data_IF_403941617753
#
_entry.id   IF_403941617753
#
_cell.length_a   1.000
_cell.length_b   1.000
_cell.length_c   1.000
_cell.angle_alpha   90.00
_cell.angle_beta   90.00
_cell.angle_gamma   90.00
#
_symmetry.space_group_name_H-M   'P 1'
#
loop_
_entity.id
_entity.type
_entity.pdbx_description
1 polymer ?
#
# COMPACT_ATOMS: atom_id res chain seq x y z
N UNK A 1 -26.10 2.61 -10.86
CA UNK A 1 -26.67 3.64 -9.87
C UNK A 1 -27.57 4.30 -10.09
N UNK A 2 -28.45 4.69 -9.29
CA UNK A 2 -29.78 5.52 -9.79
C UNK A 2 -29.81 7.40 -8.83
N UNK A 3 -30.13 7.84 -9.83
CA UNK A 3 -30.14 9.32 -9.44
C UNK A 3 -31.32 9.75 -9.41
N UNK A 4 -31.76 10.72 -8.35
CA UNK A 4 -32.93 11.45 -7.88
C UNK A 4 -32.81 12.94 -8.29
N UNK A 5 -33.68 13.34 -8.87
CA UNK A 5 -33.74 14.90 -8.99
C UNK A 5 -35.34 15.11 -7.88
N UNK A 6 -35.21 16.15 -6.72
CA UNK A 6 -35.61 16.19 -6.02
C UNK A 6 -36.18 14.87 -4.71
N UNK A 7 -37.36 14.64 -4.29
CA UNK A 7 -37.54 14.11 -2.98
C UNK A 7 -38.28 13.07 -3.71
N UNK A 8 -38.71 12.60 -4.62
CA UNK A 8 -39.14 11.21 -5.39
C UNK A 8 -39.44 10.34 -6.58
N UNK A 9 -38.20 11.64 -7.64
CA UNK A 9 -38.59 10.87 -8.77
C UNK A 9 -36.84 10.04 -9.27
N UNK A 10 -37.19 9.59 -10.03
CA UNK A 10 -35.61 9.30 -10.36
C UNK A 10 -35.28 9.26 -11.93
N UNK A 11 -34.12 10.20 -11.40
CA UNK A 11 -34.18 10.56 -12.99
C UNK A 11 -32.96 9.78 -14.07
N UNK A 12 -31.92 9.17 -13.70
CA UNK A 12 -31.65 8.09 -14.63
C UNK A 12 -31.08 6.85 -13.95
N UNK A 13 -31.47 5.80 -14.46
CA UNK A 13 -30.70 4.57 -13.81
C UNK A 13 -29.93 4.17 -14.94
N UNK A 14 -28.20 3.55 -14.41
CA UNK A 14 -27.19 3.45 -15.38
C UNK A 14 -26.86 1.87 -14.34
N UNK A 15 -26.33 0.86 -15.64
CA UNK A 15 -26.00 -0.28 -15.18
C UNK A 15 -24.47 -0.37 -15.66
N UNK A 16 -23.71 -0.87 -14.71
CA UNK A 16 -22.43 -1.73 -15.73
C UNK A 16 -22.15 -2.77 -15.06
N UNK A 17 -21.21 -3.73 -16.32
CA UNK A 17 -20.91 -5.02 -16.09
C UNK A 17 -19.60 -4.81 -16.54
N UNK A 18 -18.39 -4.72 -15.77
CA UNK A 18 -16.93 -4.64 -15.24
C UNK A 18 -16.14 -6.54 -15.36
N UNK A 19 -16.03 -6.68 -15.81
CA UNK A 19 -15.26 -8.04 -16.38
C UNK A 19 -13.73 -8.03 -16.50
N UNK A 20 -13.07 -8.22 -15.27
CA UNK A 20 -11.76 -8.34 -15.41
C UNK A 20 -10.63 -9.77 -15.07
N UNK A 21 -10.57 -10.08 -16.50
CA UNK A 21 -10.07 -11.00 -16.12
C UNK A 21 -7.72 -11.10 -15.72
N UNK A 22 -7.34 -11.92 -15.45
CA UNK A 22 -6.13 -11.55 -14.96
C UNK A 22 -5.37 -13.17 -14.93
N UNK A 23 -4.33 -12.90 -15.88
CA UNK A 23 -3.55 -14.65 -16.04
C UNK A 23 -1.93 -13.93 -15.34
N UNK A 24 -1.72 -14.50 -14.27
CA UNK A 24 -0.01 -14.50 -14.04
C UNK A 24 0.17 -15.62 -14.10
N UNK A 25 1.59 -16.28 -15.38
CA UNK A 25 2.64 -16.70 -15.33
C UNK A 25 3.75 -16.57 -14.66
N UNK A 26 4.73 -17.25 -14.15
CA UNK A 26 5.54 -17.14 -13.08
C UNK A 26 6.34 -18.70 -12.95
N UNK A 27 7.59 -18.19 -13.41
CA UNK A 27 8.73 -19.26 -13.52
C UNK A 27 9.73 -18.68 -12.05
N UNK A 28 10.70 -19.20 -11.61
CA UNK A 28 11.39 -19.29 -10.89
C UNK A 28 12.50 -20.01 -10.70
N UNK A 29 14.14 -19.91 -10.62
CA UNK A 29 15.22 -20.55 -10.49
C UNK A 29 15.83 -20.28 -9.62
N UNK A 30 16.00 -20.79 -8.54
CA UNK A 30 16.82 -20.35 -7.43
C UNK A 30 18.27 -21.79 -7.32
N UNK A 31 19.28 -20.89 -7.21
CA UNK A 31 20.80 -21.51 -6.67
C UNK A 31 21.10 -20.88 -5.25
N UNK A 32 21.50 -21.85 -4.38
CA UNK A 32 22.01 -21.40 -3.27
C UNK A 32 23.66 -21.89 -2.97
N UNK A 33 24.41 -21.56 -2.71
CA UNK A 33 25.66 -21.70 -2.82
C UNK A 33 26.62 -21.38 -1.41
N UNK A 34 27.19 -21.88 -1.00
CA UNK A 34 27.46 -22.27 0.36
C UNK A 34 29.11 -21.75 0.08
N UNK A 35 29.67 -20.20 0.52
CA UNK A 35 30.97 -20.21 -0.44
C UNK A 35 31.90 -20.36 0.53
N UNK A 36 31.12 -20.85 2.06
CA UNK A 36 32.13 -20.89 3.51
C UNK A 36 31.18 -21.53 4.75
N UNK A 37 31.25 -21.27 5.54
CA UNK A 37 30.31 -21.89 6.56
C UNK A 37 29.22 -20.14 7.23
N UNK A 38 29.75 -18.99 6.49
CA UNK A 38 29.40 -18.04 6.98
C UNK A 38 28.69 -17.03 5.99
N UNK A 39 29.25 -18.08 4.68
CA UNK A 39 29.13 -16.82 3.26
C UNK A 39 28.04 -17.78 2.31
N UNK A 40 27.13 -16.90 1.95
CA UNK A 40 26.44 -17.48 0.81
C UNK A 40 26.27 -16.72 -0.38
N UNK A 41 26.19 -17.72 -1.70
CA UNK A 41 25.82 -16.93 -2.72
C UNK A 41 24.36 -17.63 -3.15
N UNK A 42 23.48 -16.27 -2.86
CA UNK A 42 21.99 -16.82 -3.54
C UNK A 42 22.05 -16.25 -5.06
N UNK A 43 21.73 -16.99 -6.38
CA UNK A 43 21.23 -16.32 -7.24
C UNK A 43 20.41 -17.17 -8.60
N UNK A 44 19.42 -16.56 -8.98
CA UNK A 44 18.25 -17.00 -9.83
C UNK A 44 18.35 -16.19 -10.38
N UNK A 45 16.83 -16.86 -11.31
CA UNK A 45 16.38 -16.10 -12.64
C UNK A 45 14.97 -16.31 -12.75
N UNK A 46 13.91 -15.30 -12.94
CA UNK A 46 12.91 -15.07 -13.08
C UNK A 46 12.21 -14.77 -14.19
N UNK A 47 11.31 -15.32 -14.84
CA UNK A 47 10.29 -15.19 -15.90
C UNK A 47 8.60 -14.48 -15.05
N UNK A 48 8.06 -13.81 -15.69
CA UNK A 48 6.69 -13.42 -15.21
C UNK A 48 6.34 -12.85 -16.56
N UNK A 49 5.10 -13.58 -16.90
CA UNK A 49 4.29 -13.06 -17.86
C UNK A 49 2.97 -12.90 -17.37
N UNK A 50 2.45 -11.54 -17.83
CA UNK A 50 1.08 -11.12 -16.86
C UNK A 50 0.11 -10.51 -17.98
N UNK A 51 -1.09 -11.31 -18.51
CA UNK A 51 -1.84 -11.17 -18.87
C UNK A 51 -3.48 -10.25 -18.35
N UNK A 52 -3.90 -9.15 -18.94
CA UNK A 52 -5.18 -8.60 -18.35
C UNK A 52 -6.03 -8.29 -19.47
N UNK A 53 -7.12 -8.48 -19.37
CA UNK A 53 -8.34 -8.43 -20.28
C UNK A 53 -9.58 -7.95 -19.48
N UNK A 54 -9.75 -6.63 -19.95
CA UNK A 54 -11.03 -5.86 -19.11
C UNK A 54 -11.47 -5.26 -20.10
N UNK A 55 -12.97 -6.08 -20.12
CA UNK A 55 -14.23 -5.70 -20.70
C UNK A 55 -15.57 -4.55 -19.77
N UNK A 56 -15.76 -3.57 -19.79
CA UNK A 56 -16.55 -2.45 -19.25
C UNK A 56 -17.55 -2.45 -20.56
N UNK A 57 -19.28 -3.04 -19.94
CA UNK A 57 -20.40 -2.23 -20.49
C UNK A 57 -21.19 -1.13 -19.78
N UNK A 58 -21.05 0.11 -20.20
CA UNK A 58 -22.49 1.07 -19.41
C UNK A 58 -23.68 1.01 -20.10
N UNK A 59 -24.17 1.21 -19.47
CA UNK A 59 -25.67 0.71 -19.83
C UNK A 59 -27.09 1.86 -19.27
N UNK A 60 -27.54 2.87 -20.09
CA UNK A 60 -28.74 3.50 -19.34
C UNK A 60 -29.85 2.77 -19.56
N UNK A 61 -31.00 3.09 -18.69
CA UNK A 61 -32.29 3.22 -18.85
C UNK A 61 -33.33 4.06 -19.42
N UNK A 62 -33.69 3.48 -20.98
CA UNK A 62 -35.25 4.17 -21.58
C UNK A 62 -35.88 3.75 -21.80
N UNK A 63 -36.94 4.32 -21.53
CA UNK A 63 -38.27 3.23 -22.18
C UNK A 63 -38.57 2.13 -22.20
N UNK A 64 -38.42 1.74 -20.67
CA UNK A 64 -37.81 0.56 -20.34
C UNK A 64 -36.71 -0.69 -20.55
N UNK A 65 -36.17 -0.04 -22.10
CA UNK A 65 -34.84 -0.59 -22.25
C UNK A 65 -33.78 -0.42 -21.88
N UNK A 66 -32.67 -1.05 -21.91
CA UNK A 66 -31.36 -0.37 -22.07
C UNK A 66 -30.70 -0.43 -22.97
N UNK A 67 -29.76 0.69 -22.76
CA UNK A 67 -29.20 1.31 -24.48
C UNK A 67 -27.43 1.92 -23.69
N UNK A 68 -26.53 1.21 -24.64
CA UNK A 68 -25.12 1.23 -24.24
C UNK A 68 -24.72 2.95 -24.36
N UNK A 69 -23.75 3.02 -23.40
CA UNK A 69 -23.32 4.02 -23.46
C UNK A 69 -21.63 3.74 -24.16
N UNK A 70 -21.28 3.58 -25.35
CA UNK A 70 -20.13 3.75 -26.26
C UNK A 70 -19.12 4.45 -25.57
N UNK A 71 -19.46 5.88 -25.45
CA UNK A 71 -18.07 6.70 -24.94
C UNK A 71 -17.58 6.10 -23.57
N UNK A 72 -18.44 5.02 -22.64
CA UNK A 72 -18.40 4.76 -21.32
C UNK A 72 -17.90 3.19 -22.01
N UNK A 73 -18.16 2.59 -22.62
CA UNK A 73 -17.75 0.82 -23.20
C UNK A 73 -16.79 0.62 -23.87
N UNK A 74 -15.96 -0.03 -22.89
CA UNK A 74 -14.80 -0.48 -24.35
C UNK A 74 -14.24 -1.92 -23.57
N UNK A 75 -13.35 -2.51 -24.26
CA UNK A 75 -12.31 -3.37 -24.57
C UNK A 75 -11.09 -3.25 -24.30
N UNK A 76 -10.09 -2.96 -22.99
CA UNK A 76 -8.79 -3.03 -22.94
C UNK A 76 -7.62 -4.21 -22.25
N UNK A 77 -6.74 -4.33 -23.06
CA UNK A 77 -5.68 -5.62 -22.73
C UNK A 77 -4.53 -5.35 -22.38
N UNK A 78 -3.82 -5.57 -21.66
CA UNK A 78 -2.23 -5.10 -21.34
C UNK A 78 -1.59 -6.61 -21.71
N UNK A 79 -0.77 -6.66 -22.00
CA UNK A 79 0.57 -8.11 -21.90
C UNK A 79 1.98 -7.93 -21.23
N UNK A 80 2.43 -8.37 -20.44
CA UNK A 80 4.01 -7.65 -20.15
C UNK A 80 4.41 -8.97 -19.97
N UNK A 81 5.60 -8.93 -20.03
CA UNK A 81 6.71 -9.79 -19.93
C UNK A 81 7.87 -8.99 -19.27
N UNK A 82 8.30 -10.01 -18.21
CA UNK A 82 9.31 -9.42 -17.49
C UNK A 82 10.55 -10.75 -17.17
N UNK A 83 11.76 -10.30 -17.66
CA UNK A 83 12.68 -11.16 -17.07
C UNK A 83 13.65 -10.85 -16.46
N UNK A 84 14.44 -11.51 -15.38
CA UNK A 84 15.25 -11.28 -14.27
C UNK A 84 15.93 -12.40 -13.96
N UNK A 85 17.11 -11.74 -14.03
CA UNK A 85 18.56 -12.13 -12.78
C UNK A 85 18.97 -11.68 -11.84
N UNK A 86 19.34 -12.27 -10.44
CA UNK A 86 19.99 -11.68 -9.85
C UNK A 86 20.80 -12.82 -9.14
N UNK A 87 21.57 -11.79 -8.30
CA UNK A 87 22.87 -12.39 -7.38
C UNK A 87 22.92 -11.70 -5.79
N UNK A 88 22.83 -12.41 -4.99
CA UNK A 88 22.62 -11.80 -3.45
C UNK A 88 24.00 -12.48 -2.60
N UNK A 89 24.81 -11.88 -2.36
CA UNK A 89 25.86 -12.18 -1.88
C UNK A 89 25.43 -12.03 -0.36
N UNK A 90 25.85 -12.85 0.75
CA UNK A 90 25.38 -12.41 2.19
C UNK A 90 26.95 -13.62 2.86
N UNK A 91 26.77 -12.38 4.07
CA UNK A 91 28.29 -12.97 5.28
C UNK A 91 28.06 -12.47 6.41
N UNK A 92 28.48 -12.94 7.21
CA UNK A 92 28.46 -12.69 8.69
C UNK A 92 30.07 -13.21 9.53
N UNK A 93 30.28 -12.13 9.92
CA UNK A 93 31.95 -11.86 10.90
C UNK A 93 31.94 -12.32 12.17
N UNK A 94 33.25 -12.73 12.63
CA UNK A 94 33.15 -13.15 13.40
C UNK A 94 32.66 -12.08 14.52
N UNK A 95 32.41 -10.56 14.70
CA UNK A 95 32.23 -10.14 15.84
C UNK A 95 30.67 -10.03 14.86
N UNK A 96 29.70 -10.75 14.89
CA UNK A 96 28.50 -10.66 14.65
C UNK A 96 27.84 -9.47 13.68
N UNK A 97 28.97 -9.06 12.82
CA UNK A 97 28.50 -8.22 11.93
C UNK A 97 28.06 -8.14 10.49
N UNK A 98 26.97 -8.43 10.40
CA UNK A 98 26.07 -9.26 9.13
C UNK A 98 26.12 -8.19 7.74
N UNK A 99 26.91 -8.48 6.60
CA UNK A 99 26.80 -7.65 5.08
C UNK A 99 25.81 -8.65 4.17
N UNK A 100 24.95 -8.15 3.71
CA UNK A 100 23.98 -8.27 2.52
C UNK A 100 24.42 -7.50 1.19
N UNK A 101 24.94 -8.22 0.41
CA UNK A 101 25.02 -7.40 -1.17
C UNK A 101 24.12 -7.90 -2.04
N UNK A 102 23.01 -7.57 -2.93
CA UNK A 102 22.59 -7.83 -3.78
C UNK A 102 22.53 -6.96 -5.26
N UNK A 103 22.27 -7.49 -6.20
CA UNK A 103 21.77 -7.06 -7.72
C UNK A 103 21.10 -7.62 -8.25
N UNK A 104 20.24 -7.26 -8.70
CA UNK A 104 18.68 -7.83 -9.68
C UNK A 104 18.76 -6.33 -10.84
N UNK A 105 19.21 -7.23 -12.49
CA UNK A 105 18.90 -6.39 -13.53
C UNK A 105 17.31 -7.81 -14.19
N UNK A 106 16.39 -6.34 -14.61
CA UNK A 106 15.44 -6.96 -14.89
C UNK A 106 15.12 -5.96 -16.23
N UNK A 107 14.48 -6.84 -17.37
CA UNK A 107 13.94 -6.69 -18.46
C UNK A 107 12.19 -6.18 -18.68
N UNK A 108 11.56 -5.63 -18.81
CA UNK A 108 10.18 -5.74 -19.41
C UNK A 108 9.96 -5.16 -20.76
N UNK A 109 9.02 -6.12 -21.38
CA UNK A 109 8.22 -5.72 -22.41
C UNK A 109 6.87 -5.93 -22.32
N UNK A 110 6.20 -4.69 -22.66
CA UNK A 110 4.72 -3.97 -22.38
C UNK A 110 4.01 -3.84 -23.88
N UNK A 111 2.65 -4.34 -23.82
CA UNK A 111 1.83 -3.92 -24.83
C UNK A 111 0.66 -3.29 -24.76
N UNK A 112 0.22 -2.34 -24.01
CA UNK A 112 -1.21 -2.47 -23.99
C UNK A 112 -1.64 -1.92 -25.84
N UNK A 113 -3.03 -2.43 -25.59
CA UNK A 113 -4.15 -2.69 -26.72
C UNK A 113 -5.68 -2.14 -25.82
N UNK A 114 -6.41 -1.29 -26.71
CA UNK A 114 -7.84 -1.01 -26.50
C UNK A 114 -8.55 -0.76 -27.71
N UNK A 115 -9.86 -1.23 -27.59
CA UNK A 115 -11.17 -1.06 -28.73
C UNK A 115 -11.40 0.38 -29.03
N UNK A 116 -10.71 1.23 -28.41
CA UNK A 116 -11.31 2.50 -29.23
C UNK A 116 -10.38 3.74 -29.22
N UNK A 117 -8.95 3.49 -28.87
CA UNK A 117 -7.91 4.36 -29.27
C UNK A 117 -6.82 3.31 -29.48
N UNK A 118 -6.27 3.37 -30.39
CA UNK A 118 -5.17 2.59 -30.79
C UNK A 118 -3.71 3.47 -29.78
N UNK A 119 -3.48 2.58 -28.83
CA UNK A 119 -2.50 3.03 -27.71
C UNK A 119 -1.74 1.88 -28.97
N UNK A 120 -0.28 2.63 -29.17
CA UNK A 120 0.54 2.00 -29.74
C UNK A 120 1.62 2.05 -29.02
N UNK A 121 1.89 2.67 -27.62
CA UNK A 121 3.06 2.85 -27.28
C UNK A 121 3.49 1.80 -26.50
N UNK A 122 4.09 0.86 -27.45
CA UNK A 122 5.22 -0.43 -26.82
C UNK A 122 5.99 0.06 -25.66
N UNK A 123 5.87 -0.38 -24.73
CA UNK A 123 6.88 0.27 -23.52
C UNK A 123 8.38 -1.26 -23.32
N UNK A 124 8.85 -1.10 -23.57
CA UNK A 124 10.16 -1.47 -22.97
C UNK A 124 11.34 -0.14 -22.10
N UNK A 125 12.12 -1.66 -21.43
CA UNK A 125 12.29 -0.76 -20.86
C UNK A 125 13.19 -1.81 -19.68
N UNK A 126 15.05 -1.65 -18.80
CA UNK A 126 15.81 -2.16 -18.38
C UNK A 126 15.98 -1.52 -17.59
N UNK A 127 15.91 -1.89 -16.02
CA UNK A 127 16.22 -1.49 -14.68
C UNK A 127 17.43 -2.60 -14.03
N UNK A 128 18.11 -2.18 -13.31
CA UNK A 128 18.83 -2.43 -12.29
C UNK A 128 19.06 -1.55 -11.00
N UNK A 129 18.90 -2.81 -10.02
CA UNK A 129 18.11 -2.68 -8.74
C UNK A 129 19.13 -3.20 -7.39
N UNK A 130 20.35 -1.94 -7.44
CA UNK A 130 21.11 -2.94 -6.08
C UNK A 130 20.34 -2.61 -5.05
N UNK A 131 20.80 -3.80 -3.50
CA UNK A 131 20.43 -3.47 -2.38
C UNK A 131 21.55 -3.89 -1.75
N UNK A 132 21.83 -3.11 -0.72
CA UNK A 132 23.13 -3.29 0.65
C UNK A 132 22.03 -3.32 1.72
N UNK A 133 22.59 -4.19 2.88
CA UNK A 133 22.22 -4.31 4.00
C UNK A 133 23.28 -4.90 5.18
N UNK A 134 23.62 -3.47 6.04
CA UNK A 134 24.31 -3.87 6.92
C UNK A 134 23.69 -3.83 8.11
N UNK A 135 24.32 -5.04 9.47
CA UNK A 135 24.35 -5.30 10.44
C UNK A 135 24.97 -5.19 11.16
N UNK A 136 25.27 -4.46 12.56
CA UNK A 136 26.41 -4.12 13.04
C UNK A 136 25.82 -4.36 14.82
N UNK A 137 26.50 -5.16 15.98
CA UNK A 137 25.99 -5.18 17.18
C UNK A 137 27.08 -3.97 17.70
N UNK A 138 26.70 -2.96 18.50
CA UNK A 138 27.15 -1.94 19.37
C UNK A 138 28.04 -2.32 19.73
N UNK A 139 27.32 -3.46 20.71
CA UNK A 139 27.83 -3.74 21.91
C UNK A 139 28.37 -5.32 22.42
N UNK A 140 29.17 -6.40 22.85
CA UNK A 140 29.35 -7.48 23.24
C UNK A 140 28.08 -8.09 23.40
N UNK A 141 27.21 -7.69 24.13
CA UNK A 141 25.77 -8.23 24.46
C UNK A 141 24.60 -8.41 23.23
N UNK A 142 24.96 -7.70 22.29
CA UNK A 142 24.19 -7.46 21.29
C UNK A 142 22.86 -6.86 21.51
N UNK A 143 22.82 -6.54 22.65
CA UNK A 143 21.47 -5.74 22.78
C UNK A 143 21.21 -4.38 22.36
N UNK A 144 22.39 -4.23 21.89
CA UNK A 144 22.10 -2.53 20.50
C UNK A 144 22.64 -2.82 19.39
N UNK A 145 22.11 -2.86 18.08
CA UNK A 145 22.30 -3.00 16.86
C UNK A 145 21.60 -2.11 15.90
N UNK A 146 22.94 -1.35 15.15
CA UNK A 146 22.90 -0.19 14.04
C UNK A 146 22.65 -1.25 12.94
N UNK A 147 21.49 -0.71 12.15
CA UNK A 147 21.10 -1.59 11.04
C UNK A 147 21.38 -0.55 10.04
N UNK A 148 21.95 -0.40 8.82
CA UNK A 148 21.99 0.20 7.80
C UNK A 148 21.31 -0.46 6.22
N UNK A 149 20.35 0.49 5.88
CA UNK A 149 19.85 -0.48 4.58
C UNK A 149 20.23 0.89 3.20
N UNK A 150 20.16 -0.15 2.32
CA UNK A 150 20.37 0.72 1.12
C UNK A 150 18.84 -0.65 -0.05
N UNK A 151 18.18 0.47 -0.58
CA UNK A 151 17.19 -0.60 -2.32
C UNK A 151 16.97 0.61 -3.04
N UNK A 152 17.14 0.05 -4.39
CA UNK A 152 16.80 1.02 -5.60
C UNK A 152 15.45 -0.12 -5.95
N UNK A 153 14.19 0.13 -5.76
CA UNK A 153 12.97 -0.55 -6.15
C UNK A 153 12.52 0.11 -7.85
N UNK A 154 11.59 -0.37 -8.13
CA UNK A 154 10.70 -0.14 -9.06
C UNK A 154 9.34 -0.10 -8.91
N UNK A 155 8.43 0.78 -9.01
CA UNK A 155 6.68 -0.01 -8.87
C UNK A 155 6.20 0.52 -10.66
N UNK A 156 5.85 -0.37 -11.23
CA UNK A 156 4.95 -0.12 -12.30
C UNK A 156 3.69 0.07 -12.24
N UNK A 157 2.98 0.69 -12.76
CA UNK A 157 1.89 1.13 -13.37
C UNK A 157 0.95 0.10 -12.80
N UNK A 158 -0.11 0.55 -11.63
CA UNK A 158 -1.48 -0.52 -11.94
C UNK A 158 -2.36 -0.87 -13.18
N UNK A 159 -2.66 -1.91 -13.10
CA UNK A 159 -3.08 -2.60 -14.33
C UNK A 159 -4.64 -1.47 -14.84
N UNK A 160 -5.00 -1.25 -13.37
CA UNK A 160 -6.09 -0.05 -14.24
C UNK A 160 -5.88 1.18 -14.10
N UNK A 161 -4.94 1.76 -13.69
CA UNK A 161 -4.17 2.91 -13.68
C UNK A 161 -3.67 3.27 -15.61
N UNK A 162 -3.70 2.22 -16.04
CA UNK A 162 -3.56 2.52 -17.21
C UNK A 162 -4.59 1.92 -18.41
N UNK A 163 -5.63 2.06 -17.93
CA UNK A 163 -7.23 1.94 -18.73
C UNK A 163 -7.24 3.27 -19.00
N UNK A 164 -7.06 3.84 -20.17
CA UNK A 164 -7.99 5.55 -20.62
C UNK A 164 -9.07 5.88 -20.40
N UNK A 165 -9.82 4.73 -19.72
CA UNK A 165 -11.17 4.95 -20.31
C UNK A 165 -11.82 5.04 -18.87
N UNK A 166 -12.83 6.42 -18.64
CA UNK A 166 -13.53 7.15 -17.81
C UNK A 166 -14.42 6.40 -16.84
N UNK A 167 -14.17 6.05 -15.89
CA UNK A 167 -15.14 5.45 -15.20
C UNK A 167 -16.12 6.57 -13.88
N UNK A 168 -17.55 6.73 -13.94
CA UNK A 168 -18.00 7.91 -13.77
C UNK A 168 -18.10 7.52 -12.11
N UNK A 169 -17.82 8.61 -10.90
CA UNK A 169 -18.11 8.50 -9.65
C UNK A 169 -19.34 9.00 -8.99
N UNK A 170 -19.50 9.87 -10.09
CA UNK A 170 -20.98 11.16 -9.90
C UNK A 170 -21.30 11.33 -11.28
N UNK A 171 -22.40 12.29 -11.53
CA UNK A 171 -22.43 13.11 -12.66
C UNK A 171 -21.28 14.10 -13.10
N UNK A 172 -20.92 14.44 -12.16
CA UNK A 172 -20.07 15.47 -12.48
C UNK A 172 -18.28 15.01 -11.76
N UNK A 173 -18.06 13.94 -11.93
CA UNK A 173 -16.77 13.30 -11.44
C UNK A 173 -16.66 12.22 -11.91
N UNK A 174 -14.99 12.17 -12.45
CA UNK A 174 -14.75 10.58 -13.01
C UNK A 174 -13.34 10.65 -12.35
N UNK A 175 -13.15 9.39 -12.69
CA UNK A 175 -11.26 8.25 -12.54
C UNK A 175 -11.24 7.86 -14.14
N UNK A 176 -9.94 8.29 -14.38
CA UNK A 176 -9.46 8.06 -15.84
C UNK A 176 -8.12 7.72 -15.77
N UNK A 177 -7.72 6.67 -16.39
CA UNK A 177 -6.17 5.65 -16.02
C UNK A 177 -5.27 6.85 -17.13
N UNK A 178 -4.16 6.31 -17.00
CA UNK A 178 -3.20 7.00 -17.87
C UNK A 178 -2.37 5.96 -19.19
N UNK A 179 -2.87 5.51 -20.30
CA UNK A 179 -1.80 4.73 -20.39
C UNK A 179 -0.31 5.09 -20.39
N UNK A 180 -0.12 6.06 -20.65
CA UNK A 180 1.52 6.94 -20.97
C UNK A 180 2.22 6.85 -19.47
N UNK A 181 1.63 6.40 -18.69
CA UNK A 181 2.39 5.92 -17.15
C UNK A 181 3.55 5.14 -17.57
N UNK A 182 4.66 5.55 -16.86
CA UNK A 182 5.98 5.20 -16.93
C UNK A 182 5.92 4.48 -15.59
N UNK A 183 7.30 3.67 -15.08
CA UNK A 183 7.17 3.38 -14.03
C UNK A 183 8.34 4.15 -12.83
N UNK A 184 7.92 4.15 -11.79
CA UNK A 184 8.58 4.55 -10.84
C UNK A 184 9.49 4.14 -9.88
N UNK A 185 10.79 4.84 -9.72
CA UNK A 185 12.11 4.47 -9.47
C UNK A 185 12.52 4.81 -7.96
N UNK A 186 12.22 4.04 -7.08
CA UNK A 186 12.52 4.29 -5.41
C UNK A 186 13.94 4.28 -4.98
N UNK A 187 15.07 4.87 -4.77
CA UNK A 187 16.20 5.11 -4.07
C UNK A 187 15.66 5.61 -2.56
N UNK A 188 15.96 3.87 -1.48
CA UNK A 188 15.49 4.20 -0.10
C UNK A 188 16.65 3.97 0.50
N UNK A 189 17.94 4.79 1.62
CA UNK A 189 18.44 4.75 2.59
C UNK A 189 17.95 4.74 3.91
N UNK A 190 17.77 3.97 4.73
CA UNK A 190 17.69 3.59 6.32
C UNK A 190 18.66 3.38 6.89
N UNK A 191 18.68 4.10 7.83
CA UNK A 191 19.19 3.88 9.64
C UNK A 191 18.30 3.05 10.21
N UNK A 192 18.77 2.11 10.79
CA UNK A 192 17.79 2.15 12.32
C UNK A 192 18.89 1.12 13.66
N UNK A 193 18.93 1.94 14.74
CA UNK A 193 19.29 1.83 15.60
C UNK A 193 18.03 0.79 16.95
N UNK A 194 18.75 -0.25 17.18
CA UNK A 194 17.35 -1.21 18.12
C UNK A 194 18.22 -1.24 19.22
N UNK A 195 17.80 -0.96 20.61
CA UNK A 195 18.07 -0.87 21.81
C UNK A 195 17.63 -1.51 22.60
N UNK A 196 18.07 -2.41 23.44
CA UNK A 196 17.71 -3.45 24.40
C UNK A 196 17.05 -4.68 23.98
N UNK A 197 17.39 -4.94 22.28
CA UNK A 197 16.23 -5.81 21.24
C UNK A 197 15.32 -5.00 20.97
N UNK A 198 14.34 -4.32 21.48
CA UNK A 198 12.55 -4.01 21.46
C UNK A 198 12.84 -2.61 21.09
N UNK A 199 13.20 -1.64 21.46
CA UNK A 199 13.13 -0.18 21.21
C UNK A 199 14.30 -0.18 19.95
N UNK A 200 13.16 0.85 19.12
CA UNK A 200 14.08 0.84 17.96
C UNK A 200 13.67 2.45 17.12
N UNK A 201 14.91 3.67 16.48
CA UNK A 201 14.80 4.19 16.17
C UNK A 201 15.34 4.34 14.82
N UNK A 202 14.53 4.95 13.87
CA UNK A 202 15.07 4.58 12.12
C UNK A 202 14.98 6.10 11.93
N UNK A 203 15.92 6.29 10.72
CA UNK A 203 15.73 7.74 9.93
C UNK A 203 15.77 7.06 8.83
N UNK A 204 15.75 7.45 7.67
CA UNK A 204 15.52 7.08 6.25
C UNK A 204 15.18 8.17 5.36
N UNK A 205 15.56 7.84 3.93
CA UNK A 205 14.55 8.74 2.90
C UNK A 205 14.33 8.02 1.43
N UNK A 206 13.47 7.73 0.81
CA UNK A 206 12.82 7.68 -0.12
C UNK A 206 13.12 8.88 -1.30
N UNK A 207 13.84 8.64 -2.50
CA UNK A 207 14.11 9.22 -3.29
C UNK A 207 13.51 8.84 -4.52
N UNK A 208 12.16 9.54 -4.58
CA UNK A 208 11.42 8.63 -5.73
C UNK A 208 11.56 9.81 -7.48
N UNK A 209 11.93 9.20 -8.36
CA UNK A 209 11.94 9.94 -9.86
C UNK A 209 10.06 8.89 -10.82
N UNK A 210 9.57 9.84 -11.31
CA UNK A 210 8.52 9.27 -11.94
C UNK A 210 7.24 8.66 -11.16
N UNK A 211 7.35 9.40 -9.68
CA UNK A 211 6.30 9.03 -8.84
C UNK A 211 5.07 8.53 -9.91
N UNK A 212 4.08 7.79 -9.31
CA UNK A 212 2.75 7.22 -9.85
C UNK A 212 2.07 7.73 -8.61
N UNK A 213 1.04 9.31 -9.43
CA UNK A 213 0.54 9.79 -8.28
C UNK A 213 -1.49 9.97 -9.08
N UNK A 214 -2.29 9.88 -8.50
CA UNK A 214 -3.58 9.96 -8.38
C UNK A 214 -3.70 11.86 -8.21
N UNK A 215 -4.31 12.87 -9.25
CA UNK A 215 -4.12 14.28 -9.16
C UNK A 215 -5.58 14.27 -9.94
N UNK A 216 -6.47 15.34 -9.26
CA UNK A 216 -7.57 16.03 -9.56
C UNK A 216 -7.44 17.03 -10.65
N UNK A 217 -7.78 17.00 -11.66
CA UNK A 217 -8.02 17.89 -13.12
C UNK A 217 -9.29 18.13 -13.53
N UNK A 218 -9.48 19.36 -13.95
CA UNK A 218 -11.09 19.64 -14.46
C UNK A 218 -11.07 19.01 -15.76
N UNK A 219 -12.38 18.56 -16.13
CA UNK A 219 -12.57 18.12 -17.30
C UNK A 219 -12.74 19.08 -18.59
N UNK A 220 -11.58 18.73 -19.22
CA UNK A 220 -11.60 19.79 -20.62
C UNK A 220 -12.84 19.95 -21.44
N UNK A 221 -13.51 19.07 -21.44
CA UNK A 221 -14.59 19.20 -22.25
C UNK A 221 -15.97 19.73 -21.15
N UNK A 222 -16.27 19.66 -19.93
CA UNK A 222 -16.93 19.84 -19.43
C UNK A 222 -16.58 20.47 -17.77
N UNK A 223 -16.39 22.12 -17.68
CA UNK A 223 -15.82 22.68 -16.87
C UNK A 223 -16.41 22.48 -15.65
N UNK A 224 -17.56 21.65 -15.34
CA UNK A 224 -18.48 21.46 -14.00
C UNK A 224 -17.91 20.70 -13.63
N UNK A 225 -17.05 19.61 -14.66
CA UNK A 225 -16.81 17.94 -13.83
C UNK A 225 -15.42 17.81 -14.00
N UNK A 226 -15.13 16.82 -12.90
CA UNK A 226 -13.55 16.87 -12.21
C UNK A 226 -12.92 15.11 -13.02
N UNK A 227 -11.84 15.43 -12.84
CA UNK A 227 -11.30 14.50 -13.60
C UNK A 227 -10.48 13.86 -12.52
N UNK A 228 -10.42 12.67 -11.64
CA UNK A 228 -9.43 11.86 -11.04
C UNK A 228 -8.30 11.00 -11.90
N UNK A 229 -7.32 11.62 -12.40
CA UNK A 229 -6.37 10.89 -13.25
C UNK A 229 -4.81 10.80 -12.50
N UNK A 230 -4.13 9.24 -13.16
CA UNK A 230 -3.04 9.62 -12.78
C UNK A 230 -1.85 9.83 -13.75
N UNK A 231 -0.91 10.15 -12.69
CA UNK A 231 0.03 11.33 -13.33
C UNK A 231 1.51 10.62 -12.91
N UNK A 232 2.45 10.43 -14.11
CA UNK A 232 3.87 10.84 -13.21
C UNK A 232 4.50 11.73 -12.50
N UNK A 233 4.71 12.21 -11.66
CA UNK A 233 5.56 12.96 -11.00
C UNK A 233 6.42 13.03 -10.53
N UNK A 234 8.09 13.92 -11.12
CA UNK A 234 9.11 14.06 -11.98
C UNK A 234 9.90 13.90 -10.86
N UNK A 235 9.26 14.02 -9.20
CA UNK A 235 10.22 13.95 -8.42
C UNK A 235 9.43 13.81 -6.78
N UNK A 236 9.09 13.23 -6.09
CA UNK A 236 8.97 12.86 -4.82
C UNK A 236 10.08 12.43 -4.25
N UNK A 237 10.21 13.29 -2.26
CA UNK A 237 11.34 12.84 -1.83
C UNK A 237 10.82 12.63 -0.38
N UNK A 238 11.18 11.93 -0.11
CA UNK A 238 10.80 11.65 1.27
C UNK A 238 11.42 11.60 2.29
N UNK A 239 11.73 12.37 3.40
CA UNK A 239 12.53 11.82 4.99
C UNK A 239 11.41 11.38 5.81
N UNK A 240 11.55 10.22 6.80
CA UNK A 240 11.37 10.22 7.54
C UNK A 240 11.80 9.70 9.14
N UNK A 241 11.34 9.96 10.40
CA UNK A 241 11.97 9.11 11.83
C UNK A 241 10.85 8.11 12.00
N UNK A 242 11.41 7.47 12.25
CA UNK A 242 10.50 6.27 13.15
C UNK A 242 10.78 5.60 14.49
N UNK A 243 9.82 5.87 15.36
CA UNK A 243 10.22 5.33 17.06
C UNK A 243 9.23 4.28 17.48
N UNK A 244 9.82 3.33 17.95
CA UNK A 244 8.88 2.20 18.07
C UNK A 244 9.49 1.92 19.30
N UNK A 245 8.49 1.92 20.35
CA UNK A 245 8.66 1.70 21.83
C UNK A 245 7.64 0.96 22.45
N UNK A 246 7.85 -0.26 22.31
CA UNK A 246 7.30 -1.69 22.92
C UNK A 246 8.08 -1.57 24.77
N UNK A 247 6.60 -1.12 25.58
CA UNK A 247 7.07 -0.85 27.05
C UNK A 247 6.54 -2.29 28.11
N UNK A 248 7.24 -2.63 28.72
CA UNK A 248 6.10 -2.80 30.12
C UNK A 248 6.47 -1.92 31.10
N UNK A 249 5.36 -1.09 31.12
CA UNK A 249 5.49 -0.04 32.17
C UNK A 249 4.99 -0.47 33.90
N UNK A 250 4.52 -1.54 34.10
CA UNK A 250 4.32 -2.10 35.15
C UNK A 250 3.61 -3.20 34.40
N UNK A 251 4.15 -4.71 35.65
CA UNK A 251 3.28 -5.93 35.83
C UNK A 251 2.19 -6.15 35.13
N UNK A 252 1.08 -4.88 35.18
CA UNK A 252 0.17 -5.33 34.58
C UNK A 252 -0.38 -4.30 33.97
N UNK A 253 0.15 -3.57 32.99
CA UNK A 253 0.26 -2.75 32.21
C UNK A 253 1.19 -2.43 30.94
N UNK A 254 1.15 -3.19 29.97
CA UNK A 254 1.97 -3.32 28.69
C UNK A 254 1.44 -1.82 27.93
N UNK A 255 2.54 -1.57 27.42
CA UNK A 255 2.25 -0.09 26.00
C UNK A 255 3.05 -0.56 25.16
N UNK A 256 2.61 -0.08 23.83
CA UNK A 256 3.57 -0.21 22.27
C UNK A 256 2.69 1.05 21.52
N UNK A 257 4.06 2.02 21.71
CA UNK A 257 3.97 3.15 20.94
C UNK A 257 4.53 3.46 19.47
N UNK A 258 3.89 4.05 18.63
CA UNK A 258 4.69 3.70 17.34
C UNK A 258 5.05 5.39 16.76
N UNK A 259 5.67 6.26 16.39
CA UNK A 259 5.11 7.60 15.99
C UNK A 259 6.19 7.59 14.97
N UNK A 260 5.84 8.43 13.79
CA UNK A 260 6.34 8.41 12.18
C UNK A 260 6.39 9.87 11.95
N UNK A 261 7.62 10.57 12.11
CA UNK A 261 7.40 12.18 11.48
C UNK A 261 7.99 12.00 9.80
N UNK A 262 7.14 12.57 9.00
CA UNK A 262 8.05 12.51 7.74
C UNK A 262 7.88 13.92 7.13
N UNK A 263 8.80 14.26 6.81
CA UNK A 263 9.09 15.66 5.74
C UNK A 263 8.62 14.93 4.02
N UNK A 264 7.47 15.86 3.61
CA UNK A 264 7.40 15.55 1.85
C UNK A 264 7.65 16.57 1.36
N UNK A 265 8.26 15.99 -0.10
CA UNK A 265 8.61 17.35 -0.69
C UNK A 265 8.12 16.82 -1.97
N UNK A 266 7.29 16.65 -3.30
CA UNK A 266 6.20 16.76 -4.12
C UNK A 266 6.80 17.73 -5.11
N UNK A 267 7.03 17.61 -6.47
CA UNK A 267 6.87 18.30 -7.66
C UNK A 267 5.91 17.98 -9.07
N UNK A 268 4.40 18.47 -8.62
CA UNK A 268 3.72 17.89 -10.41
C UNK A 268 4.08 18.80 -10.94
N UNK A 269 4.24 18.59 -12.32
CA UNK A 269 4.40 19.12 -13.54
C UNK A 269 3.63 20.64 -13.65
N UNK A 270 4.09 21.95 -13.50
CA UNK A 270 3.49 22.98 -14.15
C UNK A 270 3.12 23.76 -12.92
N UNK A 271 3.07 23.13 -11.87
CA UNK A 271 2.89 23.87 -10.54
C UNK A 271 4.16 23.58 -9.56
N UNK A 272 4.27 24.30 -8.30
CA UNK A 272 5.31 25.13 -7.34
C UNK A 272 5.25 23.39 -7.03
N UNK A 273 6.50 23.56 -5.63
CA UNK A 273 7.03 22.21 -5.09
C UNK A 273 6.25 22.53 -3.69
N UNK A 274 5.40 21.10 -3.28
CA UNK A 274 4.79 21.20 -2.27
C UNK A 274 5.44 20.78 -1.37
N UNK A 275 5.73 20.99 -0.07
CA UNK A 275 6.45 20.60 1.28
C UNK A 275 5.49 20.53 2.32
N UNK A 276 5.17 19.32 2.88
CA UNK A 276 4.55 18.78 3.72
C UNK A 276 5.21 17.93 4.26
N UNK A 277 5.20 18.77 6.22
CA UNK A 277 5.59 18.03 7.17
C UNK A 277 3.90 17.45 7.83
N UNK A 278 4.19 15.79 8.01
CA UNK A 278 3.03 15.41 9.05
C UNK A 278 4.04 14.08 10.03
N UNK A 279 3.28 13.96 10.75
CA UNK A 279 3.00 13.08 12.09
C UNK A 279 1.95 12.23 12.01
N UNK A 280 2.20 10.83 11.94
CA UNK A 280 1.41 9.82 12.76
C UNK A 280 1.75 9.05 13.76
N UNK A 281 1.09 8.38 14.39
CA UNK A 281 1.04 7.39 15.60
C UNK A 281 -0.29 6.55 15.80
N UNK A 282 0.29 5.61 16.22
CA UNK A 282 -0.21 4.89 17.48
C UNK A 282 0.17 4.53 18.66
N UNK A 283 -0.66 4.16 19.83
CA UNK A 283 -0.33 3.77 21.01
C UNK A 283 -1.49 2.95 21.10
N UNK A 284 -1.20 1.49 21.65
CA UNK A 284 -1.91 0.53 22.27
C UNK A 284 -1.34 -0.20 23.36
N UNK A 285 -2.55 -0.09 24.31
CA UNK A 285 -2.07 -0.45 25.70
C UNK A 285 -3.15 -1.85 26.28
N UNK A 286 -2.42 -2.61 26.84
CA UNK A 286 -3.24 -3.92 27.58
C UNK A 286 -3.19 -3.78 28.86
N UNK A 287 -4.49 -3.61 29.90
CA UNK A 287 -4.49 -3.35 31.43
C UNK A 287 -4.59 -4.68 31.59
N UNK A 288 -4.07 -5.47 32.61
CA UNK A 288 -4.42 -6.99 33.37
C UNK A 288 -5.25 -6.57 34.61
N UNK A 289 -6.72 -6.70 34.03
CA UNK A 289 -7.38 -6.80 35.74
C UNK A 289 -6.85 -7.19 36.17
N UNK A 290 -7.23 -9.29 35.88
CA UNK A 290 -7.10 -9.85 36.83
C UNK A 290 -6.38 -11.13 36.56
N UNK A 291 -5.13 -10.90 36.47
CA UNK A 291 -3.91 -12.22 36.35
C UNK A 291 -4.47 -13.65 36.53
N UNK A 292 -5.04 -14.17 37.27
CA UNK A 292 -5.88 -15.49 37.83
C UNK A 292 -6.61 -15.84 36.94
N UNK A 293 -7.51 -14.63 36.59
CA UNK A 293 -8.67 -15.36 36.06
C UNK A 293 -8.67 -14.62 34.63
N UNK A 294 -7.49 -14.24 34.04
CA UNK A 294 -7.52 -13.87 32.78
C UNK A 294 -7.75 -12.70 32.10
N UNK A 295 -8.51 -11.68 32.92
CA UNK A 295 -9.01 -10.39 31.88
C UNK A 295 -8.21 -9.32 31.87
N UNK A 296 -8.82 -8.69 30.40
CA UNK A 296 -7.25 -7.99 30.29
C UNK A 296 -8.63 -6.54 29.54
N UNK A 297 -7.74 -5.72 29.50
CA UNK A 297 -8.72 -4.54 29.05
C UNK A 297 -7.86 -3.84 27.79
N UNK A 298 -7.93 -4.04 26.84
CA UNK A 298 -7.23 -3.32 25.72
C UNK A 298 -7.85 -1.98 25.33
N UNK A 299 -6.79 -0.85 25.37
CA UNK A 299 -7.60 0.65 24.85
C UNK A 299 -6.01 1.07 23.93
N UNK A 300 -6.77 1.37 22.70
CA UNK A 300 -5.42 1.64 21.59
C UNK A 300 -6.21 2.99 20.82
N UNK A 301 -5.19 3.81 20.11
CA UNK A 301 -5.51 5.07 19.62
C UNK A 301 -4.87 5.44 18.59
N UNK A 302 -5.01 5.58 17.28
CA UNK A 302 -3.94 6.37 16.60
C UNK A 302 -4.51 7.68 15.87
N UNK A 303 -3.88 8.12 15.58
CA UNK A 303 -3.66 9.85 15.07
C UNK A 303 -2.72 10.00 13.29
N UNK A 304 -3.34 10.45 12.45
CA UNK A 304 -2.64 11.58 11.79
C UNK A 304 -2.78 13.09 11.35
N UNK A 305 -2.27 13.47 11.50
CA UNK A 305 -1.67 15.07 10.94
C UNK A 305 -2.28 15.22 9.26
N UNK A 306 -2.68 16.26 9.07
CA UNK A 306 -2.97 16.52 7.65
C UNK A 306 -1.69 15.63 6.55
N UNK A 307 -1.86 15.30 5.73
CA UNK A 307 -0.87 15.28 4.25
C UNK A 307 -1.69 15.91 3.34
N UNK A 308 -0.51 16.21 2.46
CA UNK A 308 -0.82 16.25 1.12
C UNK A 308 0.13 16.00 -0.18
N UNK A 309 -0.75 15.54 -0.94
CA UNK A 309 0.17 15.10 -2.13
C UNK A 309 -0.25 15.47 -3.64
N UNK A 310 0.69 15.95 -4.11
CA UNK A 310 0.05 16.49 -5.49
C UNK A 310 -0.77 17.47 -5.29
N UNK A 311 -1.73 17.86 -5.86
CA UNK A 311 -2.99 18.64 -5.66
C UNK A 311 -3.90 18.43 -4.51
N UNK A 312 -4.12 17.15 -3.90
CA UNK A 312 -4.35 16.34 -3.26
C UNK A 312 -4.44 16.67 -1.43
N UNK A 313 -5.27 17.22 -0.63
CA UNK A 313 -4.95 16.84 0.47
C UNK A 313 -6.22 16.31 1.54
N UNK A 314 -5.09 15.57 2.38
CA UNK A 314 -6.14 15.03 3.28
C UNK A 314 -5.77 15.56 4.82
N UNK A 315 -6.95 15.59 5.52
CA UNK A 315 -6.71 16.44 6.58
C UNK A 315 -6.79 14.94 7.54
N UNK A 316 -6.49 16.36 8.72
CA UNK A 316 -6.41 14.55 10.38
C UNK A 316 -7.18 14.06 9.99
N UNK A 317 -7.07 12.60 10.93
CA UNK A 317 -7.91 11.81 11.34
C UNK A 317 -7.84 11.25 12.92
N UNK A 318 -8.59 10.72 13.21
CA UNK A 318 -8.01 10.12 14.73
C UNK A 318 -8.85 9.01 14.74
N UNK A 319 -8.77 8.11 15.79
CA UNK A 319 -9.31 6.92 16.20
C UNK A 319 -9.40 6.77 17.41
N UNK A 320 -10.27 5.84 18.48
CA UNK A 320 -9.91 5.65 19.98
C UNK A 320 -10.72 4.29 19.91
N UNK A 321 -9.89 2.77 20.41
CA UNK A 321 -10.79 1.78 20.20
C UNK A 321 -10.65 1.25 21.92
N UNK A 322 -11.60 0.36 22.06
CA UNK A 322 -11.29 -0.42 23.32
C UNK A 322 -12.37 -1.86 23.41
N UNK A 323 -11.43 -2.16 23.91
CA UNK A 323 -11.82 -3.61 23.63
C UNK A 323 -11.50 -4.50 25.96
N UNK A 324 -12.47 -5.75 25.69
CA UNK A 324 -12.94 -6.50 27.19
C UNK A 324 -12.44 -8.01 26.22
N UNK A 325 -11.25 -8.50 26.87
CA UNK A 325 -10.81 -9.82 26.54
C UNK A 325 -10.75 -10.70 27.78
N UNK A 326 -11.50 -11.73 27.87
CA UNK A 326 -11.00 -12.80 29.02
C UNK A 326 -10.67 -14.11 28.12
N UNK A 327 -9.67 -15.04 28.85
CA UNK A 327 -9.16 -16.48 28.10
C UNK A 327 -9.75 -17.48 29.77
N UNK A 328 -10.29 -18.59 29.24
CA UNK A 328 -10.79 -19.26 30.16
C UNK A 328 -10.63 -20.96 29.49
N UNK A 329 -10.97 -21.58 29.82
CA UNK A 329 -10.97 -23.15 29.65
C UNK A 329 -9.27 -23.88 29.15
N UNK A 330 -8.76 -23.19 30.36
CA UNK A 330 -7.14 -23.36 30.44
C UNK A 330 -6.23 -23.05 29.26
N UNK A 331 -6.55 -21.67 28.72
CA UNK A 331 -6.04 -20.99 27.95
C UNK A 331 -6.49 -21.87 26.57
N UNK A 332 -7.76 -22.25 26.11
CA UNK A 332 -8.16 -22.73 25.25
C UNK A 332 -8.87 -22.03 24.73
N UNK A 333 -9.68 -21.29 25.10
CA UNK A 333 -10.64 -20.39 24.89
C UNK A 333 -10.45 -19.06 25.08
N UNK A 334 -10.68 -17.84 23.87
CA UNK A 334 -10.44 -16.72 24.32
C UNK A 334 -11.90 -15.75 23.72
N UNK A 335 -12.48 -15.12 24.12
CA UNK A 335 -13.77 -13.70 24.35
C UNK A 335 -13.12 -12.57 24.16
N UNK A 336 -13.63 -12.02 23.08
CA UNK A 336 -12.90 -10.15 23.36
C UNK A 336 -14.60 -9.68 22.53
N UNK A 337 -14.76 -8.75 23.59
CA UNK A 337 -15.50 -7.73 22.91
C UNK A 337 -14.85 -6.83 22.60
N UNK A 338 -15.15 -5.78 21.45
CA UNK A 338 -14.19 -4.90 21.00
C UNK A 338 -15.14 -3.85 20.86
N UNK A 339 -14.92 -2.20 20.76
CA UNK A 339 -15.35 -1.07 20.26
C UNK A 339 -14.20 -0.42 19.21
N UNK A 340 -14.65 -0.40 18.15
CA UNK A 340 -13.50 0.74 17.45
C UNK A 340 -14.01 1.94 17.17
N UNK A 341 -13.13 3.33 17.18
CA UNK A 341 -13.59 4.51 16.84
C UNK A 341 -14.82 4.88 17.96
N UNK A 342 -14.45 4.63 18.84
CA UNK A 342 -15.39 4.82 20.23
C UNK A 342 -16.06 5.94 20.28
N UNK A 343 -15.30 7.01 19.86
CA UNK A 343 -15.87 8.81 19.14
C UNK A 343 -16.44 8.85 17.79
N UNK A 344 -16.64 7.82 17.00
CA UNK A 344 -16.85 8.31 15.82
C UNK A 344 -16.05 9.36 15.13
N UNK A 345 -15.03 9.53 15.60
CA UNK A 345 -13.90 10.27 14.72
C UNK A 345 -13.02 10.53 13.54
N UNK A 346 -13.13 9.23 13.04
CA UNK A 346 -12.33 8.37 11.74
C UNK A 346 -13.16 8.97 10.13
N UNK A 347 -13.27 10.44 10.60
CA UNK A 347 -14.47 11.22 9.31
C UNK A 347 -12.74 11.60 8.51
N UNK A 348 -12.61 11.73 7.25
CA UNK A 348 -11.13 12.30 6.57
C UNK A 348 -11.67 12.98 5.38
N UNK A 349 -11.34 14.30 5.75
CA UNK A 349 -11.62 15.67 4.49
C UNK A 349 -10.85 15.27 3.65
N UNK A 350 -11.13 15.08 2.39
CA UNK A 350 -9.87 15.18 1.23
C UNK A 350 -10.54 16.55 0.61
N UNK A 351 -9.67 17.16 0.24
CA UNK A 351 -9.88 18.79 -0.79
C UNK A 351 -8.65 18.06 -1.61
N UNK A 352 -9.58 18.27 -2.89
CA UNK A 352 -8.48 18.64 -4.27
C UNK A 352 -8.60 19.78 -4.69
N UNK A 353 -7.56 20.38 -5.33
CA UNK A 353 -7.53 21.95 -6.03
C UNK A 353 -7.36 21.63 -7.15
N UNK A 354 -7.50 22.31 -8.29
CA UNK A 354 -7.22 22.68 -9.33
C UNK A 354 -7.33 24.18 -9.47
N UNK A 355 -6.59 25.42 -10.56
CA UNK A 355 -7.03 25.95 -10.87
C UNK A 355 -8.42 26.78 -10.74
N UNK A 356 -8.82 26.09 -11.71
CA UNK A 356 -10.54 26.27 -12.03
C UNK A 356 -11.26 25.72 -11.08
N UNK A 357 -11.17 24.64 -10.39
CA UNK A 357 -11.82 23.85 -9.06
C UNK A 357 -11.44 23.46 -8.08
N UNK A 358 -12.22 23.48 -6.71
CA UNK A 358 -11.53 23.15 -5.54
C UNK A 358 -12.93 22.02 -5.29
N UNK A 359 -12.48 20.59 -4.87
CA UNK A 359 -13.23 19.72 -4.52
C UNK A 359 -13.43 19.54 -3.38
N UNK A 360 -14.24 19.43 -2.38
CA UNK A 360 -13.94 18.95 -0.77
C UNK A 360 -14.72 18.14 -0.84
N UNK A 361 -14.55 16.31 -0.97
CA UNK A 361 -15.05 15.47 -0.46
C UNK A 361 -14.57 14.86 1.25
N UNK A 362 -15.75 14.76 2.21
CA UNK A 362 -16.23 14.36 3.44
C UNK A 362 -16.34 12.52 3.20
N UNK A 363 -15.52 11.71 3.43
CA UNK A 363 -14.95 10.81 3.26
C UNK A 363 -15.60 10.19 4.71
N UNK A 364 -16.63 10.02 5.53
CA UNK A 364 -17.02 9.36 6.50
C UNK A 364 -17.07 7.95 6.28
N UNK A 365 -15.95 7.01 6.78
CA UNK A 365 -16.08 5.75 6.93
C UNK A 365 -17.37 5.06 8.31
N UNK A 366 -18.12 4.14 8.11
CA UNK A 366 -18.33 3.31 8.95
C UNK A 366 -17.46 2.60 10.04
N UNK A 367 -16.51 3.74 10.61
CA UNK A 367 -15.23 2.93 11.58
C UNK A 367 -15.79 2.69 12.95
N UNK A 368 -16.99 3.10 13.61
CA UNK A 368 -17.39 2.91 14.52
C UNK A 368 -18.01 1.09 14.34
N UNK A 369 -17.48 0.57 15.23
CA UNK A 369 -18.09 -1.09 14.70
C UNK A 369 -18.23 -1.46 16.51
N UNK A 370 -19.10 -2.22 16.98
CA UNK A 370 -19.06 -3.73 17.99
C UNK A 370 -18.86 -4.66 17.55
N UNK A 371 -17.66 -5.67 18.04
CA UNK A 371 -17.48 -6.53 17.46
C UNK A 371 -17.19 -7.52 18.53
N UNK A 372 -17.90 -8.81 18.40
CA UNK A 372 -17.56 -9.85 19.29
C UNK A 372 -16.87 -10.96 19.00
N UNK A 373 -16.02 -11.48 19.55
CA UNK A 373 -14.38 -12.86 19.09
C UNK A 373 -14.80 -13.78 20.01
N UNK A 374 -14.86 -14.83 19.70
CA UNK A 374 -15.04 -16.18 20.32
C UNK A 374 -13.67 -17.04 19.47
N UNK A 375 -12.20 -16.97 20.28
CA UNK A 375 -11.64 -17.56 19.73
C UNK A 375 -11.17 -19.09 20.70
N UNK A 376 -11.43 -20.24 19.93
CA UNK A 376 -10.55 -21.82 20.47
C UNK A 376 -9.34 -22.23 19.73
N UNK A 377 -8.44 -22.49 20.73
CA UNK A 377 -6.96 -23.07 20.42
C UNK A 377 -7.40 -24.62 20.29
N UNK A 378 -7.33 -25.10 19.14
CA UNK A 378 -7.24 -26.68 18.98
C UNK A 378 -5.71 -27.19 19.29
N UNK A 379 -5.17 -27.59 20.40
CA UNK A 379 -4.05 -28.54 20.41
C UNK A 379 -4.44 -30.10 19.98
N UNK A 380 -4.15 -30.34 18.64
CA UNK A 380 -4.94 -31.38 17.96
C UNK A 380 -3.47 -32.12 16.89
N UNK A 381 -2.93 -32.77 17.50
CA UNK A 381 -1.75 -33.57 16.10
C UNK A 381 -0.54 -33.03 16.28
N UNK A 382 0.30 -33.66 15.52
CA UNK A 382 1.92 -33.40 15.70
C UNK A 382 2.26 -31.91 15.29
N UNK A 383 3.17 -31.15 15.32
CA UNK A 383 3.24 -29.83 14.49
C UNK A 383 4.18 -30.05 12.96
N UNK A 384 3.17 -30.19 11.80
CA UNK A 384 3.47 -30.25 10.84
C UNK A 384 4.67 -28.80 10.20
N UNK A 385 5.15 -29.11 9.97
CA UNK A 385 6.78 -28.07 9.57
C UNK A 385 6.00 -27.72 8.18
N UNK A 386 4.52 -26.68 8.20
CA UNK A 386 4.63 -26.55 6.68
C UNK A 386 5.71 -25.42 6.21
N UNK A 387 6.28 -25.58 5.19
CA UNK A 387 7.11 -25.31 4.18
C UNK A 387 6.18 -24.07 3.69
N UNK A 388 6.55 -23.00 4.16
CA UNK A 388 6.14 -21.68 3.43
C UNK A 388 6.62 -21.49 2.04
N UNK A 389 5.24 -21.60 0.99
CA UNK A 389 6.30 -21.44 -0.39
C UNK A 389 5.41 -20.44 -0.74
N UNK A 390 6.47 -19.42 -0.68
CA UNK A 390 5.93 -17.89 -0.95
C UNK A 390 5.34 -18.35 -3.04
N UNK A 391 4.53 -17.42 -3.30
CA UNK A 391 4.07 -17.84 -4.57
C UNK A 391 4.87 -16.84 -5.82
N UNK A 392 5.94 -17.40 -6.78
CA UNK A 392 6.65 -16.34 -6.73
C UNK A 392 6.13 -14.99 -7.84
N UNK A 393 5.19 -14.84 -7.92
CA UNK A 393 3.72 -13.84 -8.31
C UNK A 393 3.38 -12.97 -7.41
N UNK A 394 4.24 -12.79 -6.03
CA UNK A 394 3.35 -11.92 -5.27
C UNK A 394 3.32 -10.29 -5.59
N UNK A 395 4.18 -10.06 -6.34
CA UNK A 395 4.73 -8.46 -6.95
C UNK A 395 3.38 -8.11 -7.68
N UNK A 396 3.65 -9.05 -8.79
CA UNK A 396 2.05 -9.02 -9.43
C UNK A 396 1.08 -8.86 -9.15
N UNK A 397 0.58 -9.82 -8.45
CA UNK A 397 -0.31 -9.73 -7.66
C UNK A 397 -0.91 -8.89 -7.03
N UNK A 398 0.16 -7.97 -6.08
CA UNK A 398 -0.32 -6.99 -5.42
C UNK A 398 -0.71 -5.58 -6.46
N UNK A 399 -0.11 -5.63 -7.87
CA UNK A 399 -0.71 -4.69 -8.20
C UNK A 399 -2.49 -4.72 -9.42
N UNK A 400 -2.74 -6.20 -9.12
CA UNK A 400 -4.56 -6.34 -8.99
C UNK A 400 -4.82 -5.62 -8.27
N UNK A 401 -4.63 -5.83 -7.24
CA UNK A 401 -5.61 -5.27 -6.06
C UNK A 401 -5.59 -3.42 -5.33
N UNK A 402 -4.92 -3.09 -7.04
CA UNK A 402 -5.00 -1.46 -6.91
C UNK A 402 -4.78 -0.70 -5.35
N UNK A 403 -3.12 -0.61 -5.67
CA UNK A 403 -2.66 -0.31 -3.71
C UNK A 403 -3.26 0.94 -3.48
N UNK A 404 -4.74 0.23 -2.86
CA UNK A 404 -5.47 1.29 -1.41
C UNK A 404 -4.78 0.90 -0.69
N UNK A 405 -3.46 1.12 -0.26
CA UNK A 405 -2.52 1.31 1.15
C UNK A 405 -2.23 2.71 0.87
N UNK A 406 -2.86 3.83 1.85
CA UNK A 406 -2.66 4.59 2.47
C UNK A 406 -0.67 4.80 2.44
N UNK A 407 -0.30 5.83 2.08
CA UNK A 407 0.83 5.77 2.40
C UNK A 407 1.49 5.63 3.71
N UNK A 408 1.83 4.35 4.35
CA UNK A 408 2.46 4.16 5.89
C UNK A 408 1.47 2.74 6.09
N UNK A 409 0.85 1.68 4.99
CA UNK A 409 0.74 0.27 5.62
C UNK A 409 2.22 -0.91 4.77
N UNK A 410 3.78 -0.45 5.59
CA UNK A 410 4.44 -1.27 5.70
C UNK A 410 3.83 -3.08 6.20
N UNK A 411 3.57 -3.91 5.71
CA UNK A 411 4.02 -5.19 6.70
C UNK A 411 5.61 -5.58 6.75
#
# INVERSE_FOLDING_TARGET
HSLYSGFRNLDSTYRSDIITLNNIYSATADFDIALSKVSKLTTGIKYTNNGMDNSTLYEYLKNESWHEIGALTNLNKYNENISALYAKFSTRFKNNFALSLGLRGEYTYAVPSTSSTVITDKQNYFGLFPNANLSMPLNKKQSQMLILGYSRKIQRPWFWALNPFRRPLSEYSYIEGNPRLTPAYTNEVNLTWVFAHKYSLSFGTQLTKDNIQQILVTDPTNPDAIVYRFENMPHMNLWFVNLSVPAQITKWWQMTFNATGINFRSKLSGQPITIQNSIMGNMDNTFTIHKEKKWYVDLGGNYQSPIAVGNIRMGHYYTINGGLKHTFAKDRMTMSIYVNDIFNSGTVRVTGTDPSVTNVSVMQGSFRRLGISLRYNFKAGKKIKVKNVQSGAGDEQSRLSGGASAPGGGN
#
